data_IF_856507276561
#
_entry.id   IF_856507276561
#
_cell.length_a   1.000
_cell.length_b   1.000
_cell.length_c   1.000
_cell.angle_alpha   90.00
_cell.angle_beta   90.00
_cell.angle_gamma   90.00
#
_symmetry.space_group_name_H-M   'P 1'
#
loop_
_entity.id
_entity.type
_entity.pdbx_description
1 polymer ?
#
# COMPACT_ATOMS: atom_id res chain seq x y z
N UNK A 1 -4.21 3.23 22.48
CA UNK A 1 -5.36 2.87 21.48
C UNK A 1 -3.79 2.72 20.20
N UNK A 2 -4.24 1.46 20.06
CA UNK A 2 -3.61 1.10 18.64
C UNK A 2 -4.23 1.68 17.54
N UNK A 3 -3.71 2.43 16.51
CA UNK A 3 -3.67 2.46 15.10
C UNK A 3 -3.85 1.64 14.28
N UNK A 4 -5.29 1.46 13.29
CA UNK A 4 -5.15 0.38 12.41
C UNK A 4 -4.83 0.84 11.12
N UNK A 5 -3.54 0.86 11.24
CA UNK A 5 -2.54 0.84 10.09
C UNK A 5 -1.29 0.54 10.42
N UNK A 6 -1.24 -0.86 9.28
CA UNK A 6 0.25 -1.66 9.06
C UNK A 6 1.44 -1.61 8.02
N UNK A 7 2.31 -1.89 8.13
CA UNK A 7 2.73 -1.67 7.04
C UNK A 7 4.09 -3.29 7.55
N UNK A 8 3.80 -4.39 6.65
CA UNK A 8 4.76 -5.15 6.07
C UNK A 8 5.18 -5.78 5.23
N UNK A 9 6.34 -6.17 5.46
CA UNK A 9 7.01 -6.72 4.08
C UNK A 9 7.07 -8.05 3.55
N UNK A 10 6.11 -8.45 2.73
CA UNK A 10 6.59 -9.06 1.95
C UNK A 10 7.69 -9.94 1.09
N UNK A 11 7.91 -8.71 0.31
CA UNK A 11 9.45 -9.11 -0.53
C UNK A 11 8.89 -9.46 -2.18
N UNK A 12 8.05 -10.60 -1.78
CA UNK A 12 7.68 -11.42 -3.20
C UNK A 12 6.18 -11.95 -2.70
N UNK A 13 5.83 -12.06 -3.71
CA UNK A 13 4.42 -12.88 -3.59
C UNK A 13 4.65 -14.50 -4.57
N UNK A 14 6.36 -14.77 -4.85
CA UNK A 14 6.28 -16.19 -4.94
C UNK A 14 7.32 -17.11 -3.93
N UNK A 15 6.75 -18.34 -3.69
CA UNK A 15 7.52 -18.99 -2.84
C UNK A 15 9.00 -19.48 -3.59
N UNK A 16 8.90 -19.58 -4.66
CA UNK A 16 10.07 -19.64 -5.32
C UNK A 16 11.32 -18.79 -4.70
N UNK A 17 11.03 -17.38 -5.11
CA UNK A 17 12.00 -16.13 -5.15
C UNK A 17 11.87 -15.73 -3.69
N UNK A 18 10.43 -15.78 -2.69
CA UNK A 18 11.61 -16.13 -0.99
C UNK A 18 12.50 -17.06 -0.97
N UNK A 19 12.59 -18.11 -1.58
CA UNK A 19 13.68 -19.13 -1.30
C UNK A 19 15.06 -18.41 -1.38
N UNK A 20 14.63 -17.81 -2.65
CA UNK A 20 15.91 -18.06 -3.47
C UNK A 20 16.88 -16.28 -2.70
N UNK A 21 16.01 -15.64 -2.29
CA UNK A 21 16.14 -14.49 -1.07
C UNK A 21 16.64 -14.99 0.60
N UNK A 22 16.30 -16.48 0.28
CA UNK A 22 16.24 -16.62 1.72
C UNK A 22 15.82 -16.60 3.14
N UNK A 23 14.15 -16.44 2.28
CA UNK A 23 13.63 -16.01 3.81
C UNK A 23 12.85 -16.79 4.45
N UNK A 24 12.61 -17.11 5.51
CA UNK A 24 11.90 -18.23 6.68
C UNK A 24 10.98 -18.10 6.31
N UNK A 25 9.80 -17.54 5.79
CA UNK A 25 8.36 -17.88 5.44
C UNK A 25 7.95 -17.78 4.27
N UNK A 26 6.71 -18.57 3.47
CA UNK A 26 6.09 -18.62 1.93
C UNK A 26 4.88 -17.67 2.57
N UNK A 27 4.31 -17.43 0.98
CA UNK A 27 3.31 -17.06 0.62
C UNK A 27 1.89 -17.14 1.71
N UNK A 28 1.72 -18.46 2.35
CA UNK A 28 0.56 -19.19 3.00
C UNK A 28 0.55 -18.38 4.29
N UNK A 29 1.60 -18.45 5.02
CA UNK A 29 1.97 -17.76 6.08
C UNK A 29 1.87 -16.73 6.19
N UNK A 30 2.13 -16.04 5.49
CA UNK A 30 1.77 -14.08 4.74
C UNK A 30 0.36 -14.04 4.59
N UNK A 31 -0.23 -14.36 4.22
CA UNK A 31 -1.71 -14.53 3.93
C UNK A 31 -2.79 -14.99 4.85
N UNK A 32 -2.40 -15.62 6.11
CA UNK A 32 -2.78 -15.91 7.21
C UNK A 32 -2.48 -14.95 8.15
N UNK A 33 -1.73 -14.60 8.33
CA UNK A 33 -1.08 -13.09 8.61
C UNK A 33 -2.31 -11.99 8.18
N UNK A 34 -2.55 -11.74 7.63
CA UNK A 34 -2.98 -10.98 6.59
C UNK A 34 -4.59 -10.77 6.76
N UNK A 35 -5.04 -11.76 7.05
CA UNK A 35 -6.51 -12.62 7.19
C UNK A 35 -6.77 -12.38 9.02
N UNK A 36 -5.67 -12.63 9.72
CA UNK A 36 -5.42 -12.73 10.76
C UNK A 36 -6.12 -10.99 11.32
N UNK A 37 -5.43 -10.01 10.95
CA UNK A 37 -5.31 -8.90 11.11
C UNK A 37 -6.86 -8.35 10.50
N UNK A 38 -7.30 -8.75 9.62
CA UNK A 38 -8.49 -8.06 9.00
C UNK A 38 -9.94 -8.90 10.00
N UNK A 39 -9.61 -9.85 10.38
CA UNK A 39 -10.66 -10.43 11.45
C UNK A 39 -11.00 -9.47 12.48
N UNK A 40 -9.25 -9.18 12.94
CA UNK A 40 -9.75 -7.76 14.22
C UNK A 40 -9.71 -6.60 14.03
N UNK A 41 -9.67 -6.28 13.04
CA UNK A 41 -9.42 -5.10 12.33
C UNK A 41 -10.02 -5.10 11.04
N UNK A 42 -10.88 -4.97 10.40
CA UNK A 42 -11.45 -5.00 9.38
C UNK A 42 -11.33 -3.75 8.44
N UNK A 43 -10.98 -2.73 8.80
CA UNK A 43 -10.86 -1.71 8.57
C UNK A 43 -9.63 -1.15 7.84
N UNK A 44 -8.51 -1.89 9.16
CA UNK A 44 -7.02 -1.84 8.47
C UNK A 44 -6.16 -1.42 7.45
N UNK A 45 -5.81 -0.89 7.46
CA UNK A 45 -4.63 0.26 6.19
C UNK A 45 -3.87 -0.94 6.42
N UNK A 46 -3.38 -1.74 5.52
CA UNK A 46 -2.11 -2.82 5.19
C UNK A 46 -0.96 -2.45 4.31
N UNK A 47 0.18 -1.82 4.11
CA UNK A 47 0.78 -1.23 3.20
C UNK A 47 2.07 -2.27 3.38
N UNK A 48 2.18 -3.14 2.22
CA UNK A 48 3.09 -4.04 2.13
C UNK A 48 4.47 -3.93 0.72
N UNK A 49 5.56 -4.10 1.20
CA UNK A 49 7.12 -3.76 0.50
C UNK A 49 6.75 -5.58 -0.22
N UNK A 50 7.02 -4.64 -1.51
CA UNK A 50 7.50 -5.88 -2.67
C UNK A 50 9.12 -5.59 -3.31
N UNK A 51 9.57 -6.29 -3.90
CA UNK A 51 10.88 -5.94 -4.54
C UNK A 51 10.83 -6.88 -5.74
N UNK A 52 11.08 -6.45 -6.99
CA UNK A 52 11.32 -6.86 -8.00
C UNK A 52 12.57 -7.00 -8.89
N UNK A 53 12.11 -7.87 -9.63
CA UNK A 53 13.64 -7.92 -10.69
C UNK A 53 14.87 -8.85 -9.59
N UNK A 54 14.79 -9.34 -8.63
CA UNK A 54 16.05 -10.13 -8.10
C UNK A 54 16.03 -11.19 -8.77
N UNK A 55 17.16 -11.59 -8.80
CA UNK A 55 17.93 -12.78 -9.51
C UNK A 55 17.02 -14.18 -9.20
N UNK A 56 16.83 -14.57 -10.50
CA UNK A 56 15.85 -16.11 -10.51
C UNK A 56 14.82 -15.69 -10.57
N UNK A 57 13.93 -14.35 -10.44
CA UNK A 57 12.77 -14.31 -10.58
C UNK A 57 12.37 -14.64 -11.91
N UNK A 58 12.21 -15.40 -12.56
CA UNK A 58 11.49 -15.66 -14.29
C UNK A 58 10.21 -15.20 -14.20
N UNK A 59 9.96 -14.89 -15.32
CA UNK A 59 8.19 -14.27 -15.82
C UNK A 59 7.44 -15.05 -15.22
N UNK A 60 7.39 -16.18 -15.13
CA UNK A 60 6.26 -17.26 -14.64
C UNK A 60 6.36 -16.90 -12.80
N UNK A 61 7.22 -16.99 -12.29
CA UNK A 61 7.60 -16.28 -10.81
C UNK A 61 6.82 -15.07 -10.40
N UNK A 62 6.72 -13.96 -11.29
CA UNK A 62 6.24 -13.01 -11.04
C UNK A 62 4.89 -13.35 -11.59
N UNK A 63 4.20 -13.63 -12.13
CA UNK A 63 3.44 -13.73 -12.81
C UNK A 63 2.03 -14.60 -11.50
N UNK A 64 3.01 -15.62 -10.97
CA UNK A 64 2.76 -16.25 -9.47
C UNK A 64 2.39 -15.10 -8.72
N UNK A 65 3.61 -14.33 -8.22
CA UNK A 65 3.40 -13.26 -7.11
C UNK A 65 2.38 -12.44 -7.43
N UNK A 66 2.24 -11.75 -8.82
CA UNK A 66 1.26 -11.01 -9.18
C UNK A 66 -0.01 -11.06 -8.81
N UNK A 67 -0.09 -12.44 -9.51
CA UNK A 67 -1.78 -13.37 -8.80
C UNK A 67 -2.02 -13.42 -7.38
N UNK A 68 -1.18 -13.59 -6.76
CA UNK A 68 -0.81 -13.70 -5.04
C UNK A 68 -1.25 -12.51 -4.37
N UNK A 69 -0.45 -11.44 -4.66
CA UNK A 69 -0.36 -10.03 -4.10
C UNK A 69 -2.14 -9.83 -4.99
N UNK A 70 -2.89 -9.29 -6.12
CA UNK A 70 -3.94 -8.96 -6.21
C UNK A 70 -4.61 -9.79 -5.89
N UNK A 71 -4.94 -10.99 -4.90
CA UNK A 71 -5.78 -11.72 -3.74
C UNK A 71 -5.90 -11.28 -2.56
N UNK A 72 -4.80 -10.91 -2.09
CA UNK A 72 -4.56 -10.57 -0.39
C UNK A 72 -5.72 -8.66 -0.69
N UNK A 73 -6.03 -8.93 0.82
CA UNK A 73 -7.11 -8.15 1.11
C UNK A 73 -5.68 -6.81 1.61
N UNK A 74 -4.57 -6.17 1.00
CA UNK A 74 -4.42 -5.55 1.39
C UNK A 74 -3.93 -3.93 0.84
N UNK A 75 -3.88 -2.90 1.27
CA UNK A 75 -4.29 -2.04 0.51
C UNK A 75 -3.67 -1.04 -0.39
N UNK A 76 -1.78 -1.18 0.19
CA UNK A 76 -0.85 -0.47 -0.71
C UNK A 76 0.23 -1.17 -0.79
N UNK A 77 0.80 -1.11 -1.80
CA UNK A 77 2.59 -1.76 -2.50
C UNK A 77 3.07 -0.83 -2.20
N UNK A 78 4.50 -0.88 -1.74
CA UNK A 78 5.06 -0.30 -1.71
C UNK A 78 6.76 -0.86 -2.29
N UNK A 79 6.39 -0.41 -3.88
CA UNK A 79 7.37 -1.23 -4.86
C UNK A 79 8.91 -1.10 -5.29
N UNK A 80 9.66 -1.69 -5.07
CA UNK A 80 11.19 -1.60 -4.70
C UNK A 80 11.85 -2.28 -6.41
N UNK A 81 12.67 -2.09 -6.75
CA UNK A 81 13.43 -2.47 -8.10
C UNK A 81 15.00 -2.57 -7.20
N UNK A 82 14.88 -4.32 -7.48
CA UNK A 82 15.74 -5.30 -6.93
C UNK A 82 17.62 -4.27 -7.68
N UNK A 83 18.79 -3.93 -6.72
CA UNK A 83 19.78 -3.51 -7.00
C UNK A 83 20.68 -4.29 -6.63
N UNK A 84 21.51 -4.75 -7.81
CA UNK A 84 22.68 -5.63 -6.98
C UNK A 84 24.05 -4.71 -6.16
N UNK A 85 24.11 -5.83 -5.58
CA UNK A 85 25.36 -5.16 -4.77
C UNK A 85 26.56 -5.92 -4.57
N UNK A 86 27.84 -5.90 -5.14
CA UNK A 86 28.87 -6.41 -5.18
C UNK A 86 29.56 -7.15 -3.88
N UNK A 87 29.81 -8.56 -4.38
CA UNK A 87 29.85 -9.16 -3.44
C UNK A 87 29.23 -10.42 -2.31
N UNK A 88 27.64 -9.86 -2.95
CA UNK A 88 26.64 -10.65 -2.25
C UNK A 88 26.27 -11.96 -2.79
N UNK A 89 25.73 -12.92 -1.75
CA UNK A 89 25.54 -14.25 -2.67
C UNK A 89 24.27 -14.01 -3.91
N UNK A 90 23.67 -13.22 -4.00
CA UNK A 90 22.40 -13.03 -5.02
C UNK A 90 23.56 -12.78 -6.25
N UNK A 91 24.65 -12.20 -6.39
CA UNK A 91 24.92 -12.48 -7.48
C UNK A 91 25.39 -13.88 -8.50
N UNK A 92 25.47 -15.00 -7.48
CA UNK A 92 25.57 -16.35 -8.10
C UNK A 92 24.37 -17.55 -8.50
N UNK A 93 23.15 -16.39 -8.10
CA UNK A 93 21.74 -16.55 -8.74
C UNK A 93 21.76 -16.52 -10.18
N UNK A 94 21.38 -17.59 -11.27
CA UNK A 94 21.08 -17.65 -12.17
C UNK A 94 19.63 -16.61 -12.74
N UNK A 95 19.48 -16.04 -13.88
CA UNK A 95 18.41 -15.33 -14.40
C UNK A 95 18.54 -14.34 -13.86
N UNK A 96 19.16 -13.46 -14.99
CA UNK A 96 18.83 -11.87 -14.35
C UNK A 96 18.29 -11.52 -15.22
N UNK A 97 17.39 -10.54 -14.23
CA UNK A 97 15.97 -9.38 -14.58
C UNK A 97 16.89 -8.31 -15.65
N UNK A 98 16.58 -7.95 -16.55
CA UNK A 98 16.45 -6.87 -17.62
C UNK A 98 16.13 -5.80 -16.81
N UNK A 99 16.98 -4.42 -16.95
CA UNK A 99 16.33 -3.15 -16.60
C UNK A 99 14.72 -2.87 -17.14
N UNK A 100 14.60 -3.17 -18.54
CA UNK A 100 12.91 -3.00 -19.24
C UNK A 100 12.00 -4.12 -18.04
N UNK A 101 12.73 -5.28 -18.00
CA UNK A 101 11.51 -6.23 -17.48
C UNK A 101 11.18 -5.66 -15.85
N UNK A 102 12.23 -5.28 -15.22
CA UNK A 102 11.97 -4.42 -14.42
C UNK A 102 11.47 -3.37 -13.91
N UNK A 103 11.39 -2.48 -15.19
CA UNK A 103 10.36 -1.31 -15.13
C UNK A 103 8.95 -2.06 -15.12
N UNK A 104 8.83 -2.55 -16.35
CA UNK A 104 7.65 -2.88 -16.72
C UNK A 104 7.07 -3.99 -15.34
N UNK A 105 7.16 -4.42 -14.66
CA UNK A 105 7.19 -5.07 -13.70
C UNK A 105 6.44 -4.49 -12.15
N UNK A 106 7.49 -3.33 -12.52
CA UNK A 106 7.49 -2.00 -10.96
C UNK A 106 6.00 -1.19 -11.57
N UNK A 107 5.75 -1.14 -12.96
CA UNK A 107 4.54 -0.71 -13.54
C UNK A 107 3.63 -0.98 -13.44
N UNK A 108 3.22 -2.48 -13.85
CA UNK A 108 2.19 -3.35 -13.26
C UNK A 108 1.78 -3.65 -11.82
N UNK A 109 2.28 -3.56 -10.72
CA UNK A 109 2.44 -3.50 -9.25
C UNK A 109 2.32 -2.30 -8.84
N UNK A 110 2.70 -0.91 -9.40
CA UNK A 110 1.92 0.04 -9.07
C UNK A 110 0.59 0.39 -9.41
N UNK A 111 0.42 -0.11 -10.90
CA UNK A 111 -0.94 0.21 -10.89
C UNK A 111 -2.04 -0.72 -10.29
N UNK A 112 -1.67 -2.03 -9.97
CA UNK A 112 -1.93 -2.80 -8.51
C UNK A 112 -2.67 -2.12 -7.44
N UNK A 113 -1.39 -1.11 -7.12
CA UNK A 113 -1.25 -0.35 -5.70
C UNK A 113 -2.38 0.77 -5.59
N UNK A 114 -2.32 1.16 -6.86
CA UNK A 114 -3.23 2.95 -7.26
C UNK A 114 -5.01 2.16 -7.39
N UNK A 115 -5.10 0.99 -7.57
CA UNK A 115 -6.51 0.00 -7.61
C UNK A 115 -6.53 -0.24 -6.13
N UNK A 116 -5.66 -1.29 -5.94
CA UNK A 116 -6.40 -1.82 -4.43
C UNK A 116 -6.39 -0.22 -3.02
N UNK A 117 -5.84 0.72 -3.39
CA UNK A 117 -5.69 2.02 -2.72
C UNK A 117 -7.37 2.50 -3.00
N UNK A 118 -7.57 2.62 -4.28
CA UNK A 118 -8.59 3.34 -4.03
C UNK A 118 -10.06 2.61 -4.12
N UNK A 119 -9.96 1.37 -4.07
CA UNK A 119 -10.97 0.06 -3.69
C UNK A 119 -11.24 0.23 -2.06
N UNK A 120 -9.98 0.45 -1.13
CA UNK A 120 -10.05 0.63 0.10
C UNK A 120 -10.68 1.91 0.38
N UNK A 121 -10.25 2.81 -0.13
CA UNK A 121 -11.29 4.40 -0.13
C UNK A 121 -12.42 4.13 -0.15
N UNK A 122 -12.89 3.76 -1.54
CA UNK A 122 -14.49 3.78 -1.74
C UNK A 122 -15.01 2.94 -0.21
N UNK A 123 -14.69 1.96 -0.08
CA UNK A 123 -15.34 1.57 0.99
C UNK A 123 -15.54 2.32 2.25
N UNK A 124 -15.23 3.35 2.62
CA UNK A 124 -15.60 4.58 3.73
C UNK A 124 -15.75 5.80 3.22
N UNK A 125 -16.69 5.79 1.63
CA UNK A 125 -17.51 6.64 1.50
C UNK A 125 -19.10 6.70 2.21
N UNK A 126 -19.63 7.60 2.55
CA UNK A 126 -20.72 7.75 3.61
C UNK A 126 -19.88 7.80 4.78
N UNK A 127 -19.42 7.21 5.29
CA UNK A 127 -19.09 7.15 7.09
C UNK A 127 -18.17 8.29 7.24
N UNK A 128 -18.66 9.14 8.34
CA UNK A 128 -17.91 10.02 9.39
C UNK A 128 -17.05 9.21 10.27
N UNK A 129 -15.63 9.89 10.01
CA UNK A 129 -14.44 9.57 10.77
C UNK A 129 -13.82 10.39 11.55
N UNK A 130 -13.02 10.31 12.04
CA UNK A 130 -12.31 11.79 12.91
C UNK A 130 -10.82 11.79 12.08
N UNK A 131 -10.73 12.51 11.73
CA UNK A 131 -9.43 13.40 11.01
C UNK A 131 -8.89 14.15 11.65
N UNK A 132 -7.02 13.89 12.05
CA UNK A 132 -6.47 14.59 11.81
C UNK A 132 -5.48 15.50 10.57
N UNK A 133 -6.21 16.45 10.85
CA UNK A 133 -5.93 17.83 10.02
C UNK A 133 -4.17 18.42 9.72
N UNK A 134 -3.60 18.44 8.64
CA UNK A 134 -2.62 18.81 8.27
C UNK A 134 -2.42 20.45 8.37
N UNK A 135 -1.38 20.83 8.26
CA UNK A 135 -1.22 22.18 8.09
C UNK A 135 -1.44 22.46 6.52
N UNK A 136 -2.41 23.71 6.30
CA UNK A 136 -2.52 23.73 5.24
C UNK A 136 -0.76 24.31 4.57
N UNK A 137 -0.92 24.06 3.18
CA UNK A 137 -0.02 24.89 1.86
C UNK A 137 -0.17 26.02 1.39
N UNK A 138 -1.68 26.46 1.29
CA UNK A 138 -1.78 27.09 0.52
C UNK A 138 -3.84 27.23 0.44
N UNK A 139 -4.27 28.44 0.94
CA UNK A 139 -5.63 28.39 0.30
C UNK A 139 -6.56 27.80 1.64
N UNK A 140 -7.37 27.72 1.41
CA UNK A 140 -8.81 27.18 2.08
C UNK A 140 -8.95 25.93 2.18
N UNK A 141 -8.22 25.40 1.14
CA UNK A 141 -7.93 23.73 0.78
C UNK A 141 -6.94 22.96 1.85
N UNK A 142 -7.80 22.34 2.69
CA UNK A 142 -6.72 21.67 3.92
C UNK A 142 -6.81 19.67 3.64
N UNK A 143 -5.97 19.21 4.00
CA UNK A 143 -5.63 17.98 4.03
C UNK A 143 -5.71 17.36 5.23
N UNK A 144 -5.96 16.19 5.77
CA UNK A 144 -5.42 15.13 6.76
C UNK A 144 -5.76 13.48 6.60
N UNK A 145 -5.82 12.89 7.56
CA UNK A 145 -5.79 11.59 7.70
C UNK A 145 -6.99 11.23 8.58
N UNK A 146 -7.30 10.00 8.25
CA UNK A 146 -7.96 9.42 9.31
C UNK A 146 -7.51 8.25 9.75
N UNK A 147 -7.43 7.70 11.15
CA UNK A 147 -6.20 6.71 11.92
C UNK A 147 -6.18 5.30 10.94
N UNK A 148 -6.82 4.97 9.95
CA UNK A 148 -6.82 3.92 9.20
C UNK A 148 -5.74 4.47 7.71
N UNK A 149 -5.54 5.26 7.77
CA UNK A 149 -4.34 6.50 6.81
C UNK A 149 -5.31 6.85 5.51
N UNK A 150 -6.76 6.86 5.86
CA UNK A 150 -7.32 7.54 4.01
C UNK A 150 -6.87 9.05 4.29
N UNK A 151 -6.68 9.35 3.40
CA UNK A 151 -6.11 10.86 2.81
C UNK A 151 -7.64 11.29 2.81
N UNK A 152 -7.60 12.58 3.38
CA UNK A 152 -8.80 13.22 3.53
C UNK A 152 -8.80 15.25 2.75
N UNK A 153 -9.72 15.79 1.68
CA UNK A 153 -9.29 16.85 0.97
C UNK A 153 -10.75 17.32 1.73
N UNK A 154 -10.83 18.64 2.60
CA UNK A 154 -11.40 19.43 3.33
C UNK A 154 -11.55 21.10 2.91
N UNK A 155 -12.11 21.72 2.43
CA UNK A 155 -12.24 23.01 2.33
C UNK A 155 -12.55 23.39 3.59
N UNK A 156 -11.99 24.27 4.51
CA UNK A 156 -12.51 25.24 5.41
C UNK A 156 -11.87 25.99 5.50
N UNK A 157 -12.06 27.36 6.07
CA UNK A 157 -11.47 28.92 6.85
C UNK A 157 -11.06 28.94 8.15
N UNK A 158 -11.69 27.62 8.79
CA UNK A 158 -10.96 27.16 10.04
C UNK A 158 -9.82 27.16 10.24
N UNK A 159 -9.15 27.44 11.52
CA UNK A 159 -7.58 26.93 11.83
C UNK A 159 -7.58 25.45 12.48
N UNK A 160 -7.71 24.53 11.66
CA UNK A 160 -7.61 23.45 11.94
C UNK A 160 -6.43 22.29 11.99
N UNK A 161 -5.62 23.28 11.93
CA UNK A 161 -3.63 22.89 12.00
C UNK A 161 -3.75 21.92 13.33
N UNK A 162 -3.38 20.37 12.88
CA UNK A 162 -3.01 19.90 13.87
C UNK A 162 -4.28 19.79 15.00
N UNK A 163 -5.52 19.49 14.54
CA UNK A 163 -6.56 18.59 15.46
C UNK A 163 -7.32 17.96 14.77
N UNK A 164 -7.71 17.12 15.38
CA UNK A 164 -8.83 16.32 15.30
C UNK A 164 -10.32 16.65 15.26
N UNK A 165 -10.70 16.53 13.79
CA UNK A 165 -12.34 17.02 13.40
C UNK A 165 -13.05 15.74 13.20
N UNK A 166 -14.24 15.59 13.04
CA UNK A 166 -15.39 14.72 12.37
C UNK A 166 -15.31 15.22 11.20
N UNK A 167 -15.28 13.99 10.31
CA UNK A 167 -15.19 14.56 8.62
C UNK A 167 -16.64 13.46 7.90
N UNK A 168 -17.77 13.71 7.42
CA UNK A 168 -18.35 12.82 6.63
C UNK A 168 -17.41 12.60 5.41
N UNK A 169 -16.93 11.52 4.83
CA UNK A 169 -16.33 11.14 3.82
C UNK A 169 -17.04 11.28 2.73
N UNK A 170 -16.74 11.83 1.54
CA UNK A 170 -17.57 11.82 -0.07
C UNK A 170 -16.57 11.30 -0.81
N UNK A 171 -16.82 11.76 -1.97
CA UNK A 171 -16.45 11.03 -3.16
C UNK A 171 -14.90 11.19 -3.31
N UNK A 172 -13.99 10.96 -4.47
CA UNK A 172 -12.64 11.29 -4.40
C UNK A 172 -12.22 12.46 -5.31
N UNK A 173 -11.27 13.91 -4.77
CA UNK A 173 -11.32 14.39 -5.47
C UNK A 173 -11.08 14.51 -6.87
N UNK A 174 -10.32 15.62 -7.43
CA UNK A 174 -10.34 15.22 -9.31
C UNK A 174 -9.25 14.79 -9.21
N UNK A 175 -7.78 14.84 -8.43
CA UNK A 175 -6.84 13.87 -9.06
C UNK A 175 -7.02 12.19 -8.40
N UNK A 176 -7.69 11.68 -8.12
CA UNK A 176 -8.47 10.96 -7.48
C UNK A 176 -7.26 10.19 -6.14
N UNK A 177 -6.30 11.10 -5.79
CA UNK A 177 -5.39 10.90 -4.29
C UNK A 177 -5.92 10.74 -3.36
N UNK A 178 -6.92 11.89 -2.91
CA UNK A 178 -7.82 11.63 -1.42
C UNK A 178 -9.52 11.95 -1.64
N UNK A 179 -9.94 11.45 -0.29
CA UNK A 179 -11.66 11.92 -0.44
C UNK A 179 -12.11 13.12 0.12
N UNK A 180 -13.15 13.38 -0.57
CA UNK A 180 -13.58 15.32 -0.11
C UNK A 180 -14.05 14.43 1.17
N UNK A 181 -14.01 15.77 2.07
CA UNK A 181 -14.74 15.70 3.17
C UNK A 181 -15.21 17.08 3.57
N UNK A 182 -16.33 16.63 4.22
CA UNK A 182 -17.25 17.48 4.74
C UNK A 182 -17.42 17.67 6.51
N UNK A 183 -17.07 18.84 6.78
CA UNK A 183 -16.59 18.70 8.88
C UNK A 183 -17.90 18.57 9.06
N UNK A 184 -18.49 17.75 9.89
CA UNK A 184 -19.80 17.09 10.68
C UNK A 184 -19.40 18.12 12.11
N UNK A 185 -20.53 18.43 13.11
CA UNK A 185 -20.34 19.08 14.27
C UNK A 185 -20.36 17.78 14.82
#
# INVERSE_FOLDING_TARGET
SFMPHFHIPLQSGSDEVLQLMRRRYGTELFASKIAKIKEVMPDAFIGVDVIVGTRGETAGYFEKAYEFIHGLDVTQLHVFSYSERPGTQALKIDHVVTPEEKHQRSQRLLALSDEKTKAFYARHIGQTMPVLMEKPKAGALMHGFTANYIRVEVESDAALDNKVVNVLLGDFNEEGTALKGTITQ
#
